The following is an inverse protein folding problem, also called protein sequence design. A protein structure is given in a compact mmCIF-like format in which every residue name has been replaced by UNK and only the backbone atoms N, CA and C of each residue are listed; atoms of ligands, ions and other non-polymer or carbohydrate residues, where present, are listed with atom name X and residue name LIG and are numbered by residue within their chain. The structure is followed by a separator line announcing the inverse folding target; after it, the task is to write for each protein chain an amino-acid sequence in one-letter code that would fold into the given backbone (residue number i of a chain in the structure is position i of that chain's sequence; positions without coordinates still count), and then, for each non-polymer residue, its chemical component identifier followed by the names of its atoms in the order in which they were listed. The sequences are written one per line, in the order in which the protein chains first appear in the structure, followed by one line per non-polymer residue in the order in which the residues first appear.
data_IF_900660933681
#
_entry.id   IF_900660933681
#
_cell.length_a   1.000
_cell.length_b   1.000
_cell.length_c   1.000
_cell.angle_alpha   90.00
_cell.angle_beta   90.00
_cell.angle_gamma   90.00
#
_symmetry.space_group_name_H-M   'P 1'
#
loop_
_entity.id
_entity.type
_entity.pdbx_description
1 polymer ?
#
# COMPACT_ATOMS: atom_id res chain seq x y z
N UNK A 1 7.73 -2.95 22.99
CA UNK A 1 7.32 -3.95 22.15
C UNK A 1 7.20 -3.54 20.34
N UNK A 2 7.29 -2.32 20.12
CA UNK A 2 7.93 -1.83 19.00
C UNK A 2 9.13 -2.04 18.41
N UNK A 3 10.31 -2.11 19.45
CA UNK A 3 11.46 -1.88 19.14
C UNK A 3 12.25 -3.33 19.44
N UNK A 4 11.63 -4.16 19.06
CA UNK A 4 11.68 -5.35 19.56
C UNK A 4 11.37 -6.53 18.13
N UNK A 5 9.78 -5.50 17.08
CA UNK A 5 9.68 -6.24 16.41
C UNK A 5 10.59 -6.05 15.17
N UNK A 6 10.44 -7.08 13.99
CA UNK A 6 11.49 -6.86 12.64
C UNK A 6 10.46 -6.39 11.73
N UNK A 7 8.87 -6.35 12.17
CA UNK A 7 8.02 -5.92 10.72
C UNK A 7 7.37 -5.15 11.47
N UNK A 8 6.54 -4.13 10.91
CA UNK A 8 5.76 -2.55 11.57
C UNK A 8 4.39 -2.94 10.35
N UNK A 9 3.34 -3.49 10.87
CA UNK A 9 2.63 -3.44 10.18
C UNK A 9 1.05 -2.10 10.18
N UNK A 10 1.08 -1.26 9.37
CA UNK A 10 -0.04 -0.34 9.16
C UNK A 10 -1.52 -1.30 8.99
N UNK A 11 -2.38 -1.34 9.48
CA UNK A 11 -3.63 -2.09 9.17
C UNK A 11 -4.55 -1.17 8.56
N UNK A 12 -5.42 -1.78 7.95
CA UNK A 12 -6.94 -0.92 7.31
C UNK A 12 -7.36 -0.27 8.58
N UNK A 13 -7.93 0.63 8.59
CA UNK A 13 -9.00 1.60 8.90
C UNK A 13 -10.04 2.48 8.72
N UNK A 14 -10.65 3.14 8.97
CA UNK A 14 -11.80 4.14 8.91
C UNK A 14 -11.22 5.82 8.92
N UNK A 15 -11.32 6.46 8.09
CA UNK A 15 -11.15 7.78 8.21
C UNK A 15 -10.17 8.26 7.15
N UNK A 16 -9.27 8.84 7.50
CA UNK A 16 -7.71 9.17 6.75
C UNK A 16 -6.38 9.33 7.03
N UNK A 17 -5.02 9.62 6.80
CA UNK A 17 -4.20 9.37 7.32
C UNK A 17 -3.93 10.41 8.13
N UNK A 18 -4.74 12.13 8.16
CA UNK A 18 -4.51 13.06 9.21
C UNK A 18 -4.87 12.60 10.31
N UNK A 19 -6.21 11.64 10.74
CA UNK A 19 -6.80 11.22 11.67
C UNK A 19 -5.89 10.12 12.90
N UNK A 20 -4.54 10.15 12.53
CA UNK A 20 -3.57 9.11 12.89
C UNK A 20 -2.18 9.53 12.96
N UNK A 21 -2.42 10.80 14.05
CA UNK A 21 -0.90 11.29 13.96
C UNK A 21 0.51 10.06 14.19
N UNK A 22 -0.30 9.80 15.68
CA UNK A 22 0.64 8.63 16.28
C UNK A 22 1.74 7.29 15.35
N UNK A 23 0.25 7.17 13.90
CA UNK A 23 0.87 6.33 13.02
C UNK A 23 2.22 6.97 11.89
N UNK A 24 2.09 8.32 12.03
CA UNK A 24 2.91 9.04 11.59
C UNK A 24 4.76 9.26 12.14
N UNK A 25 4.70 9.68 13.33
CA UNK A 25 5.71 9.30 14.42
C UNK A 25 6.11 7.81 14.18
N UNK A 26 5.74 6.68 14.24
CA UNK A 26 5.92 5.59 14.31
C UNK A 26 6.60 5.14 12.93
N UNK A 27 5.99 6.07 12.00
CA UNK A 27 6.54 5.93 10.63
C UNK A 27 7.94 6.30 10.22
N UNK A 28 7.98 8.15 11.03
CA UNK A 28 9.09 8.31 10.74
C UNK A 28 10.32 7.62 11.71
N UNK A 29 9.96 7.61 12.59
CA UNK A 29 10.87 7.07 13.27
C UNK A 29 11.41 5.56 12.90
N UNK A 30 11.05 4.86 12.23
CA UNK A 30 11.17 3.74 12.04
C UNK A 30 11.61 3.10 10.61
N UNK A 31 11.28 3.55 9.40
CA UNK A 31 11.86 3.97 8.11
C UNK A 31 13.42 3.80 8.20
N UNK A 32 13.28 2.62 6.94
CA UNK A 32 15.21 2.37 7.04
C UNK A 32 15.73 1.79 8.05
N UNK A 33 14.95 1.65 8.98
CA UNK A 33 14.94 0.67 10.18
C UNK A 33 14.62 -0.66 10.43
N UNK A 34 13.38 -0.96 10.13
CA UNK A 34 12.63 -2.13 9.88
C UNK A 34 11.57 -2.12 8.59
N UNK A 35 11.61 -3.18 8.53
CA UNK A 35 10.26 -3.28 7.21
C UNK A 35 8.69 -2.88 7.54
N UNK A 36 8.20 -2.32 6.64
CA UNK A 36 6.98 -1.36 7.27
C UNK A 36 6.40 -1.82 5.79
N UNK A 37 4.71 -2.51 6.47
CA UNK A 37 3.56 -2.37 5.47
C UNK A 37 2.50 -1.72 5.52
N UNK A 38 1.97 -1.64 4.63
CA UNK A 38 0.46 -0.54 4.80
C UNK A 38 -0.56 -1.47 3.87
N UNK A 39 -1.46 -1.35 4.74
CA UNK A 39 -2.71 -1.97 3.99
C UNK A 39 -3.96 -0.92 4.24
N UNK A 40 -4.44 -0.45 2.71
CA UNK A 40 -5.48 0.31 3.02
C UNK A 40 -4.88 1.78 3.61
N UNK A 41 -5.91 1.62 4.49
CA UNK A 41 -5.07 3.14 5.05
C UNK A 41 -3.96 3.67 5.72
N UNK A 42 -3.12 2.24 5.75
CA UNK A 42 -2.02 1.98 6.13
C UNK A 42 -1.19 2.36 4.82
N UNK A 43 -1.03 2.15 3.58
CA UNK A 43 -0.71 2.62 2.59
C UNK A 43 -0.73 4.01 1.87
N UNK A 44 -2.06 4.75 2.38
CA UNK A 44 -2.24 5.91 2.35
C UNK A 44 -1.64 6.81 3.43
N UNK A 45 -1.36 5.91 4.53
CA UNK A 45 -0.74 6.46 5.41
C UNK A 45 0.94 7.03 5.27
N UNK A 46 1.55 5.81 4.19
CA UNK A 46 2.77 5.78 3.92
C UNK A 46 3.09 6.89 3.38
N UNK A 47 2.15 6.82 1.99
CA UNK A 47 2.14 8.11 0.90
C UNK A 47 1.75 9.61 1.91
N UNK A 48 1.27 9.54 2.76
CA UNK A 48 0.98 10.93 3.28
C UNK A 48 2.28 11.54 3.51
N UNK A 49 2.78 10.56 4.24
CA UNK A 49 4.30 11.09 5.20
C UNK A 49 5.14 11.35 4.15
N UNK A 50 5.20 10.81 2.82
CA UNK A 50 5.78 11.05 1.98
C UNK A 50 5.58 12.11 1.04
N UNK A 51 4.87 12.85 1.52
CA UNK A 51 3.91 14.17 0.87
C UNK A 51 2.90 14.14 -0.27
N UNK A 52 2.64 12.46 -0.36
CA UNK A 52 1.73 12.18 -1.26
C UNK A 52 0.37 12.70 -0.65
N UNK A 53 -0.61 13.22 -1.77
CA UNK A 53 -2.05 14.17 -1.39
C UNK A 53 -2.97 12.70 -1.41
N UNK A 54 -3.56 12.68 -0.28
CA UNK A 54 -4.76 11.74 -0.09
C UNK A 54 -6.32 12.58 -0.48
N UNK A 55 -6.71 11.85 -1.37
CA UNK A 55 -8.12 12.80 -1.90
C UNK A 55 -8.98 11.54 -2.12
N UNK A 56 -10.52 12.25 -2.17
CA UNK A 56 -11.53 11.47 -2.28
C UNK A 56 -11.28 10.63 -3.74
N UNK A 57 -11.99 9.79 -3.92
CA UNK A 57 -12.20 9.53 -5.44
C UNK A 57 -13.93 9.50 -5.43
N UNK A 58 -14.31 9.57 -6.81
CA UNK A 58 -15.44 9.60 -7.25
C UNK A 58 -16.45 8.14 -6.84
N UNK A 59 -15.33 6.86 -7.07
CA UNK A 59 -16.39 5.74 -7.18
C UNK A 59 -15.73 5.05 -5.82
N UNK A 60 -16.44 4.96 -4.97
CA UNK A 60 -16.65 4.35 -3.09
C UNK A 60 -16.49 2.79 -3.61
N UNK A 61 -15.54 2.00 -3.44
CA UNK A 61 -15.34 0.69 -3.48
C UNK A 61 -15.86 -0.01 -1.63
N UNK A 62 -16.51 -0.90 -1.83
CA UNK A 62 -16.94 -1.59 -0.53
C UNK A 62 -17.55 -3.02 -0.63
N UNK A 63 -16.12 -4.03 -0.86
CA UNK A 63 -16.02 -5.19 -1.32
C UNK A 63 -15.81 -5.26 -2.61
N UNK A 64 -15.76 -4.94 -3.61
CA UNK A 64 -15.52 -4.92 -4.70
C UNK A 64 -13.93 -5.62 -5.55
N UNK A 65 -13.76 -6.88 -6.31
CA UNK A 65 -13.10 -7.02 -6.45
C UNK A 65 -12.66 -6.19 -7.95
N UNK A 66 -11.48 -6.13 -8.16
CA UNK A 66 -10.74 -5.41 -9.24
C UNK A 66 -9.25 -6.17 -9.55
N UNK A 67 -9.66 -5.65 -11.12
CA UNK A 67 -8.01 -6.40 -12.15
C UNK A 67 -7.08 -5.37 -11.62
N UNK A 68 -6.05 -5.30 -11.03
CA UNK A 68 -4.55 -4.88 -10.92
C UNK A 68 -3.76 -5.51 -11.95
N UNK A 69 -2.68 -4.18 -12.72
CA UNK A 69 -1.44 -5.26 -13.51
C UNK A 69 -0.18 -4.23 -12.82
N UNK A 70 0.60 -5.14 -12.09
CA UNK A 70 2.11 -4.50 -11.91
C UNK A 70 2.90 -3.95 -13.39
N UNK A 71 2.84 -2.46 -12.93
CA UNK A 71 3.04 -2.06 -13.99
C UNK A 71 4.44 -1.65 -14.58
N UNK A 72 5.60 -1.52 -13.18
CA UNK A 72 6.89 -1.41 -12.99
C UNK A 72 7.41 -2.88 -12.81
N UNK A 73 8.71 -2.86 -12.63
CA UNK A 73 9.51 -4.14 -11.62
C UNK A 73 9.62 -3.55 -10.24
N UNK A 74 9.32 -4.63 -9.87
CA UNK A 74 8.95 -5.51 -8.29
C UNK A 74 9.93 -6.05 -7.59
N UNK A 75 10.20 -5.82 -6.11
CA UNK A 75 11.24 -7.32 -5.77
C UNK A 75 10.19 -8.27 -5.46
N UNK A 76 8.89 -8.16 -5.57
CA UNK A 76 7.96 -8.91 -5.08
C UNK A 76 6.98 -9.86 -6.49
N UNK A 77 7.00 -8.84 -7.32
CA UNK A 77 5.93 -9.42 -8.20
C UNK A 77 6.69 -9.28 -9.75
N UNK A 78 6.32 -9.91 -10.76
CA UNK A 78 7.10 -9.69 -11.78
C UNK A 78 6.23 -8.84 -12.91
N UNK A 79 6.78 -7.96 -13.62
CA UNK A 79 6.05 -6.76 -14.62
C UNK A 79 5.08 -7.43 -15.43
N UNK A 80 4.11 -6.68 -15.91
CA UNK A 80 2.68 -7.37 -16.45
C UNK A 80 2.29 -8.82 -15.93
N UNK A 81 2.48 -9.14 -14.39
CA UNK A 81 1.59 -9.74 -14.06
C UNK A 81 0.05 -9.38 -13.86
N UNK A 82 -1.10 -9.85 -13.14
CA UNK A 82 -2.10 -9.09 -12.77
C UNK A 82 -2.58 -9.71 -12.33
N UNK A 83 -3.68 -9.34 -11.58
CA UNK A 83 -3.82 -9.75 -9.98
C UNK A 83 -5.44 -9.39 -9.90
N UNK A 84 -6.65 -10.58 -9.43
CA UNK A 84 -8.17 -10.11 -8.75
C UNK A 84 -7.38 -9.29 -7.57
N UNK A 85 -8.27 -8.23 -7.01
CA UNK A 85 -7.64 -7.84 -5.39
C UNK A 85 -9.08 -7.61 -4.79
N UNK A 86 -9.55 -7.69 -3.63
CA UNK A 86 -10.63 -6.66 -3.14
C UNK A 86 -10.36 -5.61 -2.75
N UNK A 87 -11.40 -4.33 -2.44
CA UNK A 87 -11.16 -2.85 -2.44
C UNK A 87 -12.29 -2.48 -1.66
N UNK A 88 -11.83 -1.46 -0.41
CA UNK A 88 -12.60 -1.15 0.60
C UNK A 88 -12.41 -0.06 0.33
N UNK A 89 -12.28 0.72 -0.42
CA UNK A 89 -11.54 2.47 0.01
C UNK A 89 -12.61 3.39 -0.68
N UNK A 90 -12.44 4.84 -0.15
CA UNK A 90 -13.37 5.78 -1.05
C UNK A 90 -12.06 7.09 -1.20
N UNK A 91 -11.11 6.96 -0.57
CA UNK A 91 -9.73 7.33 -0.70
C UNK A 91 -8.58 6.84 -1.55
N UNK A 92 -8.04 7.73 -2.28
CA UNK A 92 -7.08 7.62 -3.32
C UNK A 92 -5.51 8.51 -3.37
N UNK A 93 -4.83 7.64 -3.81
CA UNK A 93 -3.17 8.78 -4.27
C UNK A 93 -3.68 9.62 -4.90
N UNK A 94 -4.05 11.71 -4.84
CA UNK A 94 -3.89 12.15 -6.24
C UNK A 94 -2.29 12.09 -6.89
N UNK A 95 -2.61 11.99 -8.26
CA UNK A 95 -1.36 12.39 -8.96
C UNK A 95 -1.61 13.79 -10.07
N UNK A 96 -0.22 13.71 -10.17
CA UNK A 96 1.20 13.55 -10.28
C UNK A 96 1.66 13.42 -8.86
N UNK A 97 2.22 12.24 -8.57
CA UNK A 97 3.27 11.84 -7.39
C UNK A 97 4.59 11.49 -7.33
N UNK A 98 5.36 12.55 -7.00
CA UNK A 98 7.03 11.96 -7.55
C UNK A 98 7.56 11.75 -5.93
N UNK A 99 8.13 10.95 -6.02
CA UNK A 99 9.14 10.16 -5.06
C UNK A 99 10.48 10.46 -5.24
N UNK A 100 11.61 10.44 -4.62
CA UNK A 100 13.09 9.72 -4.84
C UNK A 100 13.03 8.28 -4.93
N UNK A 101 12.58 8.02 -3.92
CA UNK A 101 12.49 6.32 -3.21
C UNK A 101 11.09 5.47 -3.09
N UNK A 102 10.49 6.17 -3.18
CA UNK A 102 8.86 5.58 -3.41
C UNK A 102 8.45 5.03 -4.93
N UNK A 103 8.44 3.85 -5.19
CA UNK A 103 7.71 3.44 -7.01
C UNK A 103 6.52 3.41 -6.55
N UNK A 104 5.48 3.32 -7.42
CA UNK A 104 4.25 2.72 -8.17
C UNK A 104 4.42 1.51 -8.41
N UNK A 105 4.24 0.48 -8.10
CA UNK A 105 4.34 -0.88 -8.61
C UNK A 105 3.17 -1.52 -9.45
N UNK A 106 1.89 -1.18 -9.20
CA UNK A 106 1.03 -1.67 -9.11
C UNK A 106 -0.31 -0.76 -9.71
N UNK A 107 -0.89 -0.83 -10.57
CA UNK A 107 -2.09 0.05 -10.63
C UNK A 107 -3.38 -0.36 -11.01
N UNK A 108 -4.15 -0.01 -11.17
CA UNK A 108 -6.08 -0.99 -11.60
C UNK A 108 -6.01 -0.52 -12.64
N UNK A 109 -6.25 -1.92 -13.55
CA UNK A 109 -6.37 -1.97 -14.80
C UNK A 109 -7.69 -1.38 -15.83
N UNK A 110 -8.75 -0.84 -14.80
CA UNK A 110 -9.60 -0.12 -15.29
C UNK A 110 -9.88 1.12 -15.41
N UNK A 111 -9.41 1.33 -13.89
CA UNK A 111 -9.17 2.93 -13.34
C UNK A 111 -7.37 3.79 -13.44
N UNK A 112 -6.75 2.81 -13.98
CA UNK A 112 -5.40 3.85 -13.28
C UNK A 112 -5.16 4.11 -12.27
N UNK A 113 -5.92 4.13 -11.19
CA UNK A 113 -5.72 4.50 -9.66
C UNK A 113 -3.80 3.43 -9.41
N UNK A 114 -3.50 4.07 -8.62
CA UNK A 114 -2.28 3.53 -7.69
C UNK A 114 -2.71 2.93 -6.90
N UNK A 115 -2.12 1.69 -6.92
CA UNK A 115 -2.96 0.06 -5.87
C UNK A 115 -1.73 -0.76 -5.16
N UNK A 116 -0.22 -0.56 -5.46
CA UNK A 116 0.96 -0.55 -4.73
C UNK A 116 1.77 0.68 -5.04
N UNK A 117 3.04 0.25 -3.86
CA UNK A 117 3.85 1.16 -3.40
C UNK A 117 4.97 0.22 -3.43
N UNK A 118 6.64 0.12 -3.51
CA UNK A 118 8.06 -0.05 -2.95
C UNK A 118 8.78 0.78 -2.65
N UNK A 119 8.91 1.06 -1.36
CA UNK A 119 10.13 2.33 -1.23
C UNK A 119 11.94 0.77 -0.80
N UNK A 120 12.27 0.21 -1.65
CA UNK A 120 13.51 -0.71 -1.90
C UNK A 120 14.63 -0.25 -0.73
N UNK A 121 14.79 0.48 -0.79
CA UNK A 121 15.94 1.57 0.40
C UNK A 121 15.59 1.29 1.43
N UNK A 122 14.24 1.77 1.82
CA UNK A 122 13.97 2.06 3.12
C UNK A 122 13.08 0.61 3.75
N UNK A 123 12.97 -0.42 2.90
CA UNK A 123 12.16 -1.35 2.78
C UNK A 123 10.53 -1.37 3.55
N UNK A 124 9.77 -0.67 2.69
CA UNK A 124 9.16 -0.23 2.81
C UNK A 124 7.49 -0.64 1.76
N UNK A 125 6.83 -1.62 2.09
CA UNK A 125 5.52 -2.01 1.27
C UNK A 125 4.52 -1.13 1.19
N UNK A 126 3.37 -0.93 0.32
CA UNK A 126 2.21 -0.68 0.73
C UNK A 126 1.27 -0.94 -0.40
N UNK A 127 0.05 -1.51 -0.03
CA UNK A 127 -1.12 -2.10 -0.75
C UNK A 127 -2.37 -1.09 -0.18
N UNK A 128 -3.20 -0.60 -1.79
CA UNK A 128 -4.38 0.37 -1.42
C UNK A 128 -5.24 -0.75 -0.98
N UNK A 129 -5.50 -2.29 -1.68
CA UNK A 129 -6.36 -3.51 -1.67
C UNK A 129 -6.00 -3.96 -0.33
N UNK A 130 -6.98 -5.01 0.03
CA UNK A 130 -6.64 -5.79 0.98
C UNK A 130 -6.24 -7.20 0.52
N UNK A 131 -4.49 -7.62 0.60
CA UNK A 131 -4.17 -8.83 0.46
C UNK A 131 -4.37 -10.18 1.66
N UNK A 132 -5.35 -9.51 2.15
CA UNK A 132 -5.88 -10.58 3.42
C UNK A 132 -7.39 -11.04 3.03
N UNK A 133 -8.04 -10.18 2.33
CA UNK A 133 -9.46 -10.15 1.95
C UNK A 133 -9.31 -11.76 1.21
N UNK A 134 -10.54 -11.71 1.11
CA UNK A 134 -11.19 -13.39 -0.13
C UNK A 134 -11.36 -12.97 -1.10
N UNK A 135 -11.67 -12.02 -1.18
CA UNK A 135 -11.55 -11.17 -2.54
C UNK A 135 -10.36 -10.89 -3.66
N UNK A 136 -8.90 -11.41 -2.71
CA UNK A 136 -7.91 -10.87 -3.57
C UNK A 136 -7.59 -12.45 -3.56
N UNK A 137 -7.44 -12.76 -4.77
CA UNK A 137 -6.57 -14.20 -5.36
C UNK A 137 -5.08 -14.15 -4.70
N UNK A 138 -5.01 -15.08 -4.35
CA UNK A 138 -3.37 -15.70 -3.88
C UNK A 138 -3.41 -14.75 -2.71
N UNK A 139 -3.81 -13.99 -2.22
CA UNK A 139 -3.89 -13.39 -0.96
C UNK A 139 -2.33 -13.43 0.28
N UNK A 140 -2.66 -14.48 -0.09
CA UNK A 140 -1.30 -15.48 1.63
C UNK A 140 -0.30 -15.76 0.27
N UNK A 141 -0.35 -15.69 -0.59
CA UNK A 141 1.56 -15.95 -1.31
C UNK A 141 1.97 -14.41 -1.70
N UNK A 142 1.42 -13.47 -1.66
CA UNK A 142 1.16 -11.76 -1.68
C UNK A 142 2.04 -11.89 0.04
N UNK A 143 1.03 -12.25 1.06
CA UNK A 143 1.86 -11.57 2.07
C UNK A 143 2.93 -12.19 2.62
N UNK A 144 3.37 -13.79 2.30
CA UNK A 144 4.64 -14.19 2.26
C UNK A 144 5.81 -13.45 1.64
N UNK A 145 5.28 -13.58 -0.05
CA UNK A 145 6.07 -12.54 -0.60
C UNK A 145 6.93 -11.19 0.16
N UNK A 146 5.90 -10.66 0.68
CA UNK A 146 6.29 -9.11 1.22
C UNK A 146 6.89 -9.41 2.48
N UNK A 147 6.74 -10.93 3.18
CA UNK A 147 7.51 -11.31 4.51
C UNK A 147 9.01 -11.48 4.25
N UNK A 148 8.98 -12.16 3.18
CA UNK A 148 10.43 -12.73 2.69
C UNK A 148 11.12 -11.63 2.25
N UNK A 149 10.92 -10.53 1.51
CA UNK A 149 10.87 -9.49 0.73
C UNK A 149 12.82 -8.91 1.44
#
# INVERSE_FOLDING_TARGET
KLKDANVIVFSPGPGSPKDYPLTSKIYKRFKGKKKIIGICLGYQQILYNENGKIIQQRKIFHGYQSKVKVTKDSMIFKKNEYFKVGRYHSLKLHEPFKSKNIKITMRCAKSNVAMAIEDIKNNVYGFQFHPESFLTQNGKIIIKKILSA
#
